data_IF_651859480265
#
_entry.id   IF_651859480265
#
_cell.length_a   1.000
_cell.length_b   1.000
_cell.length_c   1.000
_cell.angle_alpha   90.00
_cell.angle_beta   90.00
_cell.angle_gamma   90.00
#
_symmetry.space_group_name_H-M   'P 1'
#
loop_
_entity.id
_entity.type
_entity.pdbx_description
1 polymer ?
#
# COMPACT_ATOMS: atom_id res chain seq x y z
N UNK A 1 9.04 -12.09 9.85
CA UNK A 1 7.88 -11.07 9.29
C UNK A 1 6.67 -11.91 7.98
N UNK A 2 5.59 -12.16 8.00
CA UNK A 2 4.82 -12.85 7.19
C UNK A 2 5.60 -12.91 5.49
N UNK A 3 6.08 -11.95 5.07
CA UNK A 3 6.53 -12.14 4.04
C UNK A 3 7.65 -12.78 3.90
N UNK A 4 8.80 -12.70 4.76
CA UNK A 4 10.15 -13.36 4.49
C UNK A 4 10.07 -15.38 4.73
N UNK A 5 8.86 -15.12 5.59
CA UNK A 5 8.37 -16.68 5.64
C UNK A 5 7.96 -17.36 4.59
N UNK A 6 7.04 -16.78 4.41
CA UNK A 6 6.44 -17.36 2.41
C UNK A 6 7.41 -17.81 1.41
N UNK A 7 8.59 -16.83 1.54
CA UNK A 7 9.22 -16.62 0.33
C UNK A 7 10.80 -17.41 0.81
N UNK A 8 11.03 -18.36 1.87
CA UNK A 8 12.22 -19.06 2.54
C UNK A 8 11.49 -20.66 1.84
N UNK A 9 10.35 -20.88 2.26
CA UNK A 9 9.48 -22.07 1.59
C UNK A 9 9.75 -22.56 0.15
N UNK A 10 9.88 -20.91 -0.54
CA UNK A 10 9.46 -21.46 -2.09
C UNK A 10 10.45 -21.54 -2.68
N UNK A 11 11.74 -20.95 -2.21
CA UNK A 11 13.24 -21.60 -2.80
C UNK A 11 13.35 -22.75 -2.20
N UNK A 12 13.48 -22.93 -1.30
CA UNK A 12 13.47 -24.68 -0.42
C UNK A 12 12.93 -25.32 -1.30
N UNK A 13 11.93 -25.15 -1.92
CA UNK A 13 11.20 -26.29 -3.41
C UNK A 13 11.53 -26.30 -4.10
N UNK A 14 11.92 -25.19 -5.19
CA UNK A 14 12.39 -25.36 -6.67
C UNK A 14 12.73 -23.41 -6.65
N UNK A 15 14.28 -23.49 -6.69
CA UNK A 15 14.94 -21.83 -7.43
C UNK A 15 14.35 -21.50 -8.86
N UNK A 16 13.64 -22.44 -9.85
CA UNK A 16 12.97 -21.91 -11.36
C UNK A 16 11.53 -21.60 -10.92
N UNK A 17 11.10 -21.95 -9.88
CA UNK A 17 9.44 -21.05 -9.81
C UNK A 17 9.44 -19.46 -10.06
N UNK A 18 9.10 -18.81 -10.41
CA UNK A 18 9.17 -17.25 -10.31
C UNK A 18 8.07 -17.09 -9.25
N UNK A 19 8.84 -15.99 -8.15
CA UNK A 19 8.21 -15.66 -7.16
C UNK A 19 7.60 -14.24 -7.38
N UNK A 20 6.32 -13.40 -7.51
CA UNK A 20 5.97 -12.25 -7.36
C UNK A 20 5.17 -11.70 -6.46
N UNK A 21 5.41 -10.63 -5.81
CA UNK A 21 4.65 -10.40 -4.89
C UNK A 21 3.54 -9.11 -5.06
N UNK A 22 2.48 -9.72 -4.56
CA UNK A 22 1.10 -8.83 -4.94
C UNK A 22 0.88 -7.89 -3.85
N UNK A 23 0.81 -6.19 -4.14
CA UNK A 23 0.90 -5.00 -3.29
C UNK A 23 2.50 -5.38 -3.10
N UNK A 24 2.84 -3.71 -3.53
CA UNK A 24 4.28 -3.37 -2.88
C UNK A 24 4.21 -3.31 -1.46
N UNK A 25 5.38 -3.57 -0.86
CA UNK A 25 5.43 -3.64 0.48
C UNK A 25 6.73 -2.61 0.47
N UNK A 26 5.96 -1.65 1.80
CA UNK A 26 6.47 -0.39 2.10
C UNK A 26 7.97 -0.46 2.44
N UNK A 27 8.34 -1.72 3.11
CA UNK A 27 9.69 -1.74 3.56
C UNK A 27 11.03 -1.51 2.55
N UNK A 28 10.85 -1.26 1.46
CA UNK A 28 11.44 -1.18 0.07
C UNK A 28 12.08 0.53 0.42
N UNK A 29 10.85 1.30 0.84
CA UNK A 29 11.19 2.91 1.08
C UNK A 29 11.87 2.81 2.45
N UNK A 30 11.91 2.20 3.36
CA UNK A 30 12.05 2.10 4.71
C UNK A 30 13.25 1.97 4.87
N UNK A 31 14.07 0.74 4.27
CA UNK A 31 15.44 0.94 4.55
C UNK A 31 16.01 1.16 2.88
N UNK A 32 16.12 2.76 2.81
CA UNK A 32 17.15 2.41 1.98
C UNK A 32 18.78 2.93 2.18
N UNK A 33 19.24 2.22 2.93
CA UNK A 33 19.91 2.61 3.65
C UNK A 33 21.31 1.85 2.99
N UNK A 34 22.67 2.22 3.54
CA UNK A 34 24.18 1.37 2.93
C UNK A 34 23.71 -0.04 3.86
N UNK A 35 23.48 -0.87 3.11
CA UNK A 35 23.61 -2.39 4.08
C UNK A 35 21.84 -3.11 3.68
N UNK A 36 21.09 -2.25 2.97
CA UNK A 36 20.11 -2.92 2.91
C UNK A 36 19.50 -4.11 1.93
N UNK A 37 19.91 -5.19 2.60
CA UNK A 37 19.53 -6.47 1.76
C UNK A 37 17.92 -6.52 1.41
N UNK A 38 17.22 -5.43 0.62
CA UNK A 38 16.07 -6.29 0.82
C UNK A 38 15.96 -7.13 -0.42
N UNK A 39 15.27 -8.21 -0.25
CA UNK A 39 14.94 -9.53 -0.53
C UNK A 39 15.66 -9.95 -1.87
N UNK A 40 16.81 -10.83 -2.23
CA UNK A 40 17.22 -10.75 -3.41
C UNK A 40 16.73 -12.10 -4.11
N UNK A 41 15.09 -12.47 -4.05
CA UNK A 41 14.58 -14.00 -4.29
C UNK A 41 12.63 -13.35 -4.90
N UNK A 42 12.32 -11.68 -4.88
CA UNK A 42 11.38 -11.65 -5.84
C UNK A 42 11.41 -10.89 -7.36
N UNK A 43 10.89 -11.86 -8.41
CA UNK A 43 11.29 -11.72 -9.33
C UNK A 43 10.56 -10.32 -10.02
N UNK A 44 9.12 -9.51 -9.17
CA UNK A 44 8.31 -9.26 -9.88
C UNK A 44 7.72 -8.32 -8.78
N UNK A 45 7.25 -7.11 -8.74
CA UNK A 45 5.71 -6.22 -7.97
C UNK A 45 4.83 -6.24 -8.63
N UNK A 46 3.67 -6.36 -8.37
CA UNK A 46 2.61 -6.16 -9.18
C UNK A 46 1.73 -4.96 -7.80
N UNK A 47 2.47 -3.45 -8.21
CA UNK A 47 2.36 -3.08 -7.84
C UNK A 47 0.38 -1.99 -7.56
N UNK A 48 0.16 -1.54 -6.78
CA UNK A 48 -1.54 -0.99 -6.73
C UNK A 48 -1.70 0.58 -6.64
N UNK A 49 -0.36 1.32 -6.48
CA UNK A 49 -0.43 2.76 -6.11
C UNK A 49 0.56 3.09 -7.56
N UNK A 50 0.02 3.91 -8.07
CA UNK A 50 0.74 4.99 -9.73
C UNK A 50 2.26 4.75 -9.72
N UNK A 51 2.59 5.35 -8.26
CA UNK A 51 4.11 5.90 -8.08
C UNK A 51 4.84 4.93 -7.70
N UNK A 52 4.29 3.72 -7.32
CA UNK A 52 5.26 2.44 -7.02
C UNK A 52 6.64 1.95 -7.69
N UNK A 53 5.81 1.65 -8.56
CA UNK A 53 6.84 1.03 -9.77
C UNK A 53 7.93 1.89 -10.17
N UNK A 54 7.99 3.17 -10.27
CA UNK A 54 9.22 3.97 -10.19
C UNK A 54 10.23 4.03 -8.54
N UNK A 55 8.91 4.18 -8.02
CA UNK A 55 9.79 4.12 -6.46
C UNK A 55 10.90 2.70 -6.17
N UNK A 56 9.71 1.54 -6.86
CA UNK A 56 10.70 0.23 -6.54
C UNK A 56 12.09 0.50 -7.68
N UNK A 57 11.80 1.10 -8.84
CA UNK A 57 13.09 1.64 -9.53
C UNK A 57 14.37 2.32 -8.97
N UNK A 58 13.86 3.51 -8.50
CA UNK A 58 14.21 4.41 -7.58
C UNK A 58 14.92 3.66 -7.04
N UNK A 59 14.90 2.88 -6.35
CA UNK A 59 15.35 1.86 -5.11
C UNK A 59 16.13 0.85 -5.11
N UNK A 60 16.48 0.82 -6.34
CA UNK A 60 17.08 -0.79 -7.20
C UNK A 60 16.32 -2.14 -6.59
N UNK A 61 15.16 -1.56 -6.53
CA UNK A 61 14.35 -3.14 -5.99
C UNK A 61 13.88 -3.92 -7.53
N UNK A 62 12.99 -4.85 -7.00
CA UNK A 62 12.60 -5.89 -8.58
C UNK A 62 11.48 -4.96 -9.47
N UNK A 63 11.62 -5.72 -10.62
CA UNK A 63 10.72 -5.08 -11.69
C UNK A 63 9.18 -4.55 -11.14
N UNK A 64 8.75 -4.04 -10.88
CA UNK A 64 7.19 -3.12 -10.70
C UNK A 64 6.25 -3.32 -12.15
N UNK A 65 5.23 -3.43 -11.70
CA UNK A 65 3.94 -3.14 -12.71
C UNK A 65 2.87 -2.71 -12.24
N UNK A 66 2.13 -1.34 -12.44
CA UNK A 66 0.90 -0.84 -11.84
C UNK A 66 -0.24 -1.54 -12.31
N UNK A 67 -0.76 -2.68 -11.44
CA UNK A 67 -2.09 -2.95 -11.86
C UNK A 67 -3.18 -2.48 -11.50
N UNK A 68 -3.38 -1.18 -10.81
CA UNK A 68 -4.36 -0.53 -10.07
C UNK A 68 -4.67 -1.18 -8.94
N UNK A 69 -5.42 -0.13 -8.02
CA UNK A 69 -6.19 -0.49 -6.89
C UNK A 69 -7.72 -1.00 -6.95
N UNK A 70 -7.54 -2.36 -6.55
CA UNK A 70 -9.37 -2.47 -6.06
C UNK A 70 -10.50 -1.71 -5.74
N UNK A 71 -10.06 -1.01 -4.67
CA UNK A 71 -10.95 0.41 -4.21
C UNK A 71 -11.12 1.07 -5.54
N UNK A 72 -10.35 1.81 -6.29
CA UNK A 72 -10.22 2.49 -7.49
C UNK A 72 -11.87 2.60 -8.06
N UNK A 73 -12.37 1.03 -8.39
CA UNK A 73 -13.32 0.87 -8.89
C UNK A 73 -14.63 0.39 -7.89
N UNK A 74 -14.31 0.80 -6.53
CA UNK A 74 -15.58 0.09 -5.92
C UNK A 74 -16.68 1.06 -5.98
N UNK A 75 -17.33 0.62 -6.13
CA UNK A 75 -19.09 1.62 -6.11
C UNK A 75 -19.23 2.12 -4.88
N UNK A 76 -19.02 1.95 -3.86
CA UNK A 76 -19.30 2.60 -2.12
C UNK A 76 -18.28 3.71 -2.27
N UNK A 77 -16.87 3.42 -2.27
CA UNK A 77 -15.63 4.60 -2.53
C UNK A 77 -15.94 6.13 -3.48
N UNK A 78 -16.86 5.08 -4.55
CA UNK A 78 -16.82 6.30 -5.84
C UNK A 78 -17.73 7.06 -5.67
N UNK A 79 -18.87 6.58 -4.70
CA UNK A 79 -20.36 7.34 -4.44
C UNK A 79 -20.01 8.21 -3.61
N UNK A 80 -18.99 8.12 -2.55
CA UNK A 80 -18.31 8.69 -1.35
C UNK A 80 -17.50 9.81 -1.72
N UNK A 81 -16.58 9.64 -3.06
CA UNK A 81 -15.92 10.70 -3.53
C UNK A 81 -16.37 11.64 -4.51
N UNK A 82 -17.62 10.95 -5.31
CA UNK A 82 -18.68 11.95 -5.87
C UNK A 82 -19.35 12.92 -4.61
N UNK A 83 -19.69 12.36 -3.62
CA UNK A 83 -20.28 13.17 -2.90
C UNK A 83 -19.59 14.09 -1.85
N UNK A 84 -18.53 13.69 -1.64
CA UNK A 84 -17.44 14.85 -1.17
C UNK A 84 -16.97 15.75 -2.18
N UNK A 85 -17.00 15.70 -3.57
CA UNK A 85 -16.53 16.73 -4.78
C UNK A 85 -17.56 17.83 -4.75
N UNK A 86 -18.78 17.14 -4.14
CA UNK A 86 -19.92 18.03 -5.03
C UNK A 86 -19.39 19.55 -3.66
N UNK A 87 -19.82 20.75 -4.36
CA UNK A 87 -19.90 21.99 -3.49
C UNK A 87 -20.77 22.28 -2.22
N UNK A 88 -20.38 21.57 -1.08
CA UNK A 88 -20.89 21.94 0.09
C UNK A 88 -21.07 23.28 0.46
N UNK A 89 -23.00 23.39 0.49
CA UNK A 89 -23.75 24.56 0.97
C UNK A 89 -22.80 24.62 2.73
N UNK A 90 -22.08 25.57 3.19
CA UNK A 90 -21.97 25.76 4.80
C UNK A 90 -22.04 26.82 5.01
N UNK A 91 -23.31 26.98 5.50
CA UNK A 91 -23.87 28.27 6.13
C UNK A 91 -23.14 28.38 7.22
N UNK A 92 -22.94 29.66 7.84
CA UNK A 92 -22.30 29.81 8.76
C UNK A 92 -23.26 29.52 10.43
N UNK A 93 -24.00 29.80 10.32
CA UNK A 93 -25.23 28.81 11.28
C UNK A 93 -24.87 27.88 11.52
N UNK A 94 -24.68 27.04 10.59
CA UNK A 94 -24.89 25.59 10.50
C UNK A 94 -24.53 24.54 11.45
N UNK A 95 -24.91 23.31 12.10
CA UNK A 95 -24.20 22.82 12.75
C UNK A 95 -22.92 22.06 12.68
N UNK A 96 -22.20 21.71 12.92
CA UNK A 96 -20.33 21.97 12.32
C UNK A 96 -20.44 20.04 12.48
N UNK A 97 -20.18 19.34 11.48
CA UNK A 97 -19.79 17.80 11.53
C UNK A 97 -18.41 17.79 11.71
N UNK A 98 -18.12 17.42 12.62
CA UNK A 98 -16.25 16.61 12.68
C UNK A 98 -16.42 15.14 12.37
N UNK A 99 -15.85 14.44 11.61
CA UNK A 99 -15.10 13.40 11.63
C UNK A 99 -14.00 13.31 12.26
N UNK A 100 -13.68 12.25 13.36
CA UNK A 100 -12.67 11.88 14.03
C UNK A 100 -12.12 10.39 13.65
N UNK A 101 -10.68 9.98 12.78
CA UNK A 101 -11.03 8.41 12.58
C UNK A 101 -9.22 8.52 13.50
N UNK A 102 -9.66 7.76 14.28
CA UNK A 102 -8.50 7.34 15.57
C UNK A 102 -7.57 6.54 15.19
N UNK A 103 -7.61 5.95 13.74
CA UNK A 103 -6.81 4.53 13.32
C UNK A 103 -7.08 3.82 13.90
N UNK A 104 -7.04 2.60 13.36
CA UNK A 104 -7.16 1.31 13.83
C UNK A 104 -6.79 0.45 14.91
N UNK A 105 -5.75 0.87 15.36
CA UNK A 105 -5.18 -0.15 16.74
C UNK A 105 -5.38 0.73 17.99
N UNK A 106 -5.69 -0.19 18.82
CA UNK A 106 -6.29 -0.30 20.11
C UNK A 106 -5.48 0.89 20.86
N UNK A 107 -3.89 0.84 20.31
CA UNK A 107 -3.53 1.76 21.33
C UNK A 107 -3.54 3.60 20.88
N UNK A 108 -3.94 3.86 19.42
CA UNK A 108 -4.31 4.78 18.98
C UNK A 108 -5.66 5.38 19.68
N UNK A 109 -6.47 4.24 19.81
CA UNK A 109 -7.83 4.84 20.61
C UNK A 109 -7.34 5.06 21.94
N UNK A 110 -6.69 4.44 22.93
CA UNK A 110 -6.62 4.34 24.39
C UNK A 110 -6.15 5.65 24.59
N UNK A 111 -5.35 6.29 23.49
CA UNK A 111 -4.63 7.29 23.88
C UNK A 111 -5.39 8.84 23.82
N UNK A 112 -6.35 8.72 23.42
CA UNK A 112 -7.42 9.97 22.81
C UNK A 112 -8.18 10.31 24.59
#
# INVERSE_FOLDING_TARGET
DFVAAGHEEGEEADPSIPIVHYVCPSVWAMEAGPGSRHAPHVDHVLCILPFEAAELQRLDGPPGTYVGHRLARDANVLSAARTQAQPRDLPDDREKTLLLLPGSRKGEVRGL
#
